data_IF_589655402752
#
_entry.id   IF_589655402752
#
_cell.length_a   1.000
_cell.length_b   1.000
_cell.length_c   1.000
_cell.angle_alpha   90.00
_cell.angle_beta   90.00
_cell.angle_gamma   90.00
#
_symmetry.space_group_name_H-M   'P 1'
#
loop_
_entity.id
_entity.type
_entity.pdbx_description
1 polymer ?
#
# COMPACT_ATOMS: atom_id res chain seq x y z
N UNK A 1 36.41 -6.61 11.64
CA UNK A 1 36.65 -5.66 9.77
C UNK A 1 37.52 -5.32 9.77
N UNK A 2 37.78 -3.56 10.25
CA UNK A 2 39.12 -3.12 9.56
C UNK A 2 40.46 -3.43 9.70
N UNK A 3 40.92 -4.48 10.95
CA UNK A 3 41.93 -4.70 11.03
C UNK A 3 42.32 -5.69 10.08
N UNK A 4 41.39 -7.04 9.52
CA UNK A 4 41.43 -8.11 8.40
C UNK A 4 41.76 -7.49 7.14
N UNK A 5 41.70 -6.47 6.69
CA UNK A 5 41.50 -5.89 5.69
C UNK A 5 43.13 -4.91 5.33
N UNK A 6 43.52 -4.49 6.68
CA UNK A 6 45.01 -3.66 6.85
C UNK A 6 45.96 -5.09 6.67
N UNK A 7 45.31 -6.28 7.36
CA UNK A 7 46.09 -7.68 6.86
C UNK A 7 46.41 -8.12 5.79
N UNK A 8 45.07 -7.94 4.78
CA UNK A 8 45.41 -8.39 3.42
C UNK A 8 45.83 -7.62 2.71
N UNK A 9 45.80 -6.31 2.89
CA UNK A 9 46.43 -5.28 2.21
C UNK A 9 48.14 -5.16 2.07
N UNK A 10 48.83 -5.73 3.85
CA UNK A 10 50.15 -6.10 4.13
C UNK A 10 50.58 -7.04 3.31
N UNK A 11 50.22 -8.08 3.09
CA UNK A 11 49.68 -9.34 2.63
C UNK A 11 50.11 -9.36 1.11
N UNK A 12 48.90 -8.59 0.47
CA UNK A 12 49.38 -8.14 -1.10
C UNK A 12 50.49 -7.46 -1.08
N UNK A 13 51.23 -6.53 -0.56
CA UNK A 13 52.49 -5.58 -1.06
C UNK A 13 53.67 -7.03 -0.63
N UNK A 14 53.48 -7.73 0.11
CA UNK A 14 54.84 -8.63 0.16
C UNK A 14 54.69 -9.56 -0.97
N UNK A 15 53.36 -10.05 -1.76
CA UNK A 15 53.36 -11.32 -2.66
C UNK A 15 53.75 -10.28 -3.49
N UNK A 16 53.46 -8.86 -3.51
CA UNK A 16 53.83 -8.08 -4.70
C UNK A 16 55.36 -7.86 -5.28
N UNK A 17 56.44 -7.53 -3.56
CA UNK A 17 57.87 -7.67 -3.59
C UNK A 17 58.56 -9.31 -3.98
N UNK A 18 57.81 -10.24 -3.52
CA UNK A 18 58.17 -11.60 -3.75
C UNK A 18 58.10 -11.39 -5.38
N UNK A 19 56.95 -11.04 -6.13
CA UNK A 19 56.81 -11.29 -7.60
C UNK A 19 57.91 -10.35 -8.08
N UNK A 20 58.20 -9.27 -7.76
CA UNK A 20 59.25 -8.31 -8.42
C UNK A 20 60.47 -8.89 -8.81
N UNK A 21 60.87 -9.88 -7.27
CA UNK A 21 62.78 -10.17 -6.66
C UNK A 21 61.95 -11.26 -7.79
N UNK A 22 61.40 -12.13 -7.80
CA UNK A 22 61.15 -13.21 -9.30
C UNK A 22 61.29 -12.98 -10.57
N UNK A 23 60.59 -11.67 -11.14
CA UNK A 23 60.31 -11.15 -12.25
C UNK A 23 62.12 -10.50 -12.42
N UNK A 24 62.49 -10.23 -11.52
CA UNK A 24 63.80 -9.41 -11.76
C UNK A 24 64.79 -10.38 -11.95
N UNK A 25 64.89 -11.66 -11.68
CA UNK A 25 65.89 -12.78 -11.45
C UNK A 25 65.52 -13.46 -12.80
N UNK A 26 64.57 -13.07 -13.62
CA UNK A 26 63.92 -13.87 -14.89
C UNK A 26 64.22 -12.99 -15.94
N UNK A 27 64.16 -11.80 -15.88
CA UNK A 27 64.61 -11.12 -16.83
C UNK A 27 66.18 -10.64 -16.76
N UNK A 28 66.83 -11.16 -16.10
CA UNK A 28 68.66 -10.90 -15.56
C UNK A 28 69.31 -12.92 -16.52
N UNK A 29 67.80 -13.44 -16.69
CA UNK A 29 68.12 -14.73 -17.14
C UNK A 29 68.78 -15.26 -15.78
N UNK A 30 69.30 -15.35 -14.85
CA UNK A 30 69.79 -15.80 -13.81
C UNK A 30 68.71 -16.52 -12.04
N UNK A 31 69.75 -17.41 -12.18
CA UNK A 31 69.11 -17.60 -10.41
C UNK A 31 69.59 -16.79 -9.29
N UNK A 32 68.77 -16.84 -8.71
CA UNK A 32 68.64 -15.97 -7.45
C UNK A 32 70.15 -15.90 -6.45
N UNK A 33 70.50 -14.74 -6.40
CA UNK A 33 71.49 -14.61 -6.02
C UNK A 33 71.63 -14.81 -4.54
N UNK A 34 72.57 -15.44 -3.72
CA UNK A 34 72.81 -15.61 -2.23
C UNK A 34 72.05 -14.96 -1.41
N UNK A 35 71.69 -13.45 -1.74
CA UNK A 35 71.45 -12.42 -1.02
C UNK A 35 69.92 -12.18 -1.31
N UNK A 36 69.92 -12.57 -2.48
CA UNK A 36 68.44 -12.23 -2.99
C UNK A 36 67.52 -13.43 -2.16
N UNK A 37 68.53 -14.60 -2.55
CA UNK A 37 67.71 -15.78 -1.81
C UNK A 37 67.56 -15.83 -0.60
N UNK A 38 67.96 -14.89 0.22
CA UNK A 38 67.70 -15.23 1.70
C UNK A 38 66.39 -14.11 1.96
N UNK A 39 66.31 -12.34 0.99
CA UNK A 39 65.41 -12.01 1.03
C UNK A 39 64.38 -12.82 0.82
N UNK A 40 63.89 -13.12 -0.25
CA UNK A 40 62.64 -13.95 -0.91
C UNK A 40 62.58 -15.07 0.54
N UNK A 41 63.55 -15.83 1.31
CA UNK A 41 63.11 -16.89 2.10
C UNK A 41 63.05 -15.93 3.32
N UNK A 42 63.09 -14.99 3.77
CA UNK A 42 62.23 -13.93 4.31
C UNK A 42 61.04 -13.48 4.34
N UNK A 43 60.92 -12.80 3.37
CA UNK A 43 59.42 -12.27 2.71
C UNK A 43 58.65 -13.39 2.41
N UNK A 44 59.10 -14.53 2.56
CA UNK A 44 58.03 -15.55 1.78
C UNK A 44 57.73 -16.37 3.77
N UNK A 45 58.89 -16.28 4.78
CA UNK A 45 58.27 -16.20 6.08
C UNK A 45 57.48 -15.41 6.75
N UNK A 46 57.28 -13.99 6.08
CA UNK A 46 56.59 -13.03 6.73
C UNK A 46 55.22 -13.02 5.65
N UNK A 47 54.79 -13.63 5.00
CA UNK A 47 53.98 -13.69 4.41
C UNK A 47 53.13 -14.80 4.70
N UNK A 48 53.28 -16.24 5.36
CA UNK A 48 53.09 -16.88 6.10
C UNK A 48 52.78 -16.99 7.51
N UNK A 49 53.48 -15.99 7.78
CA UNK A 49 53.15 -15.50 9.67
C UNK A 49 51.56 -14.94 9.22
N UNK A 50 51.44 -13.70 8.51
CA UNK A 50 50.21 -12.87 8.01
C UNK A 50 49.16 -13.88 7.74
N UNK A 51 49.53 -14.92 6.82
CA UNK A 51 48.34 -16.12 6.25
C UNK A 51 47.68 -16.74 6.89
N UNK A 52 48.69 -17.20 8.58
CA UNK A 52 48.49 -17.57 9.64
C UNK A 52 47.36 -16.76 10.38
N UNK A 53 47.76 -15.35 10.72
CA UNK A 53 46.76 -14.33 11.09
C UNK A 53 45.38 -14.41 10.59
N UNK A 54 45.55 -13.83 9.28
CA UNK A 54 44.31 -14.04 8.43
C UNK A 54 43.46 -14.89 8.83
N UNK A 55 43.55 -15.78 9.40
CA UNK A 55 43.31 -17.36 9.16
C UNK A 55 42.33 -16.96 10.24
N UNK A 56 42.92 -16.78 11.35
CA UNK A 56 42.33 -16.82 12.79
C UNK A 56 41.85 -16.05 12.74
N UNK A 57 41.55 -14.24 12.41
CA UNK A 57 40.57 -12.97 12.48
C UNK A 57 38.97 -13.93 11.37
N UNK A 58 39.59 -14.50 9.97
CA UNK A 58 38.52 -15.32 9.31
C UNK A 58 37.64 -16.42 10.11
N UNK A 59 38.27 -17.16 11.16
CA UNK A 59 38.05 -17.98 11.68
C UNK A 59 36.72 -17.54 12.73
N UNK A 60 37.47 -16.52 13.34
CA UNK A 60 36.67 -15.30 14.34
C UNK A 60 35.42 -14.71 13.83
N UNK A 61 35.66 -14.48 12.60
CA UNK A 61 34.46 -13.42 12.14
C UNK A 61 33.70 -14.60 11.51
N UNK A 62 33.84 -15.66 11.54
CA UNK A 62 32.85 -17.05 11.14
C UNK A 62 32.34 -17.35 12.26
N UNK A 63 33.42 -17.27 13.29
CA UNK A 63 32.84 -17.57 14.53
C UNK A 63 31.38 -16.88 14.84
N UNK A 64 32.15 -15.45 14.71
CA UNK A 64 30.91 -13.90 14.94
C UNK A 64 29.69 -14.06 14.34
N UNK A 65 29.82 -14.43 13.13
CA UNK A 65 28.72 -14.80 12.23
C UNK A 65 27.71 -15.84 12.01
N UNK A 66 28.54 -16.73 13.09
CA UNK A 66 27.65 -18.05 12.97
C UNK A 66 26.98 -18.37 14.83
N UNK A 67 27.93 -17.08 15.70
CA UNK A 67 26.72 -16.76 16.24
C UNK A 67 25.61 -15.27 16.28
N UNK A 68 25.69 -14.76 15.33
CA UNK A 68 24.89 -13.98 14.77
C UNK A 68 23.32 -14.79 13.99
N UNK A 69 23.82 -16.47 14.10
CA UNK A 69 22.77 -17.09 13.10
C UNK A 69 22.24 -17.76 13.95
N UNK A 70 22.00 -17.38 15.12
CA UNK A 70 20.97 -17.80 16.69
C UNK A 70 19.39 -16.07 15.83
N UNK A 71 19.05 -16.97 14.64
CA UNK A 71 18.06 -16.62 14.02
C UNK A 71 16.91 -17.70 14.58
N UNK A 72 15.92 -16.84 14.14
CA UNK A 72 14.61 -17.78 14.71
C UNK A 72 14.80 -18.35 13.60
N UNK A 73 13.50 -19.78 13.15
CA UNK A 73 13.25 -20.40 12.14
C UNK A 73 12.80 -19.82 10.48
N UNK A 74 13.15 -20.21 9.56
CA UNK A 74 13.01 -19.58 8.60
C UNK A 74 11.32 -19.49 8.70
N UNK A 75 11.11 -18.37 8.32
CA UNK A 75 9.29 -18.15 8.18
C UNK A 75 8.97 -17.78 6.52
N UNK A 76 8.98 -19.28 6.18
CA UNK A 76 8.14 -19.53 5.17
C UNK A 76 7.17 -18.47 4.43
N UNK A 77 8.00 -17.92 3.77
CA UNK A 77 6.84 -16.78 2.69
C UNK A 77 5.48 -16.90 2.36
N UNK A 78 4.89 -16.25 3.03
CA UNK A 78 3.08 -16.77 2.96
C UNK A 78 2.76 -16.59 1.47
N UNK A 79 1.96 -16.92 0.74
CA UNK A 79 1.29 -16.66 -0.05
C UNK A 79 0.72 -15.45 -0.65
N UNK A 80 0.45 -14.54 0.42
CA UNK A 80 0.24 -13.51 0.53
C UNK A 80 1.36 -12.56 -0.13
N UNK A 81 1.91 -12.38 0.22
CA UNK A 81 3.60 -11.92 0.43
C UNK A 81 4.15 -12.11 -1.31
N UNK A 82 4.10 -13.52 -1.75
CA UNK A 82 4.37 -14.09 -2.57
C UNK A 82 3.85 -12.89 -3.80
N UNK A 83 2.35 -13.00 -3.86
CA UNK A 83 1.28 -12.56 -4.32
C UNK A 83 1.45 -11.14 -4.51
N UNK A 84 1.97 -10.38 -3.62
CA UNK A 84 2.26 -9.13 -3.66
C UNK A 84 3.74 -8.81 -4.52
N UNK A 85 4.70 -9.90 -4.38
CA UNK A 85 5.85 -9.75 -4.93
C UNK A 85 5.81 -9.82 -6.09
N UNK A 86 5.01 -10.54 -6.65
CA UNK A 86 4.73 -10.98 -8.13
C UNK A 86 3.81 -9.65 -9.04
N UNK A 87 3.15 -9.49 -8.00
CA UNK A 87 2.00 -7.89 -8.58
C UNK A 87 2.62 -6.88 -8.35
N UNK A 88 3.55 -6.35 -7.58
CA UNK A 88 4.32 -5.18 -7.26
C UNK A 88 5.98 -4.76 -7.45
N UNK A 89 5.88 -5.93 -7.28
CA UNK A 89 7.90 -6.29 -7.80
C UNK A 89 8.27 -5.59 -6.61
N UNK A 90 7.89 -5.26 -5.28
CA UNK A 90 8.90 -4.57 -4.26
C UNK A 90 8.65 -5.61 -3.41
N UNK A 91 9.78 -6.24 -3.06
CA UNK A 91 10.55 -7.04 -1.92
C UNK A 91 10.41 -5.76 -1.09
N UNK A 92 9.47 -5.92 0.55
CA UNK A 92 9.27 -5.13 1.60
C UNK A 92 10.91 -5.98 2.33
N UNK A 93 11.80 -5.27 2.01
CA UNK A 93 13.01 -5.85 2.85
C UNK A 93 12.94 -5.00 4.14
N UNK A 94 12.82 -5.97 5.21
CA UNK A 94 12.75 -5.17 6.64
C UNK A 94 14.55 -5.95 6.66
N UNK A 95 14.87 -5.09 6.41
CA UNK A 95 16.79 -5.43 7.03
C UNK A 95 17.05 -4.70 7.52
N UNK A 96 17.19 -4.54 8.64
CA UNK A 96 17.74 -2.98 9.38
C UNK A 96 19.47 -3.74 9.64
N UNK A 97 20.19 -4.06 9.31
CA UNK A 97 21.46 -4.40 9.40
C UNK A 97 22.95 -3.55 9.09
N UNK A 98 22.27 -2.56 8.21
CA UNK A 98 23.61 -1.34 7.65
C UNK A 98 23.13 -0.06 7.95
N UNK A 99 23.59 0.65 9.07
CA UNK A 99 23.38 2.07 9.18
C UNK A 99 24.60 2.47 8.48
N UNK A 100 24.30 2.84 7.02
CA UNK A 100 25.48 3.63 6.38
C UNK A 100 25.03 4.43 5.51
N UNK A 101 23.07 4.35 5.24
CA UNK A 101 23.22 5.59 3.98
C UNK A 101 21.88 6.17 4.75
N UNK A 102 22.05 7.49 5.59
CA UNK A 102 20.63 7.69 5.90
C UNK A 102 20.49 8.57 4.85
N UNK A 103 18.95 8.74 4.82
CA UNK A 103 18.13 9.17 3.66
C UNK A 103 16.75 8.24 3.32
N UNK A 104 16.19 7.39 3.95
CA UNK A 104 14.90 6.98 3.76
C UNK A 104 14.32 6.50 4.85
N UNK A 105 14.83 6.91 6.05
CA UNK A 105 14.11 6.28 7.47
C UNK A 105 13.13 7.33 7.81
N UNK A 106 13.20 8.52 7.47
CA UNK A 106 11.96 9.83 7.60
C UNK A 106 10.79 9.20 6.92
N UNK A 107 10.73 9.14 6.09
CA UNK A 107 9.63 9.23 5.42
C UNK A 107 8.54 8.57 5.54
N UNK A 108 9.06 6.94 5.90
CA UNK A 108 8.14 6.21 6.60
C UNK A 108 7.09 6.96 8.06
N UNK A 109 7.79 7.33 8.54
CA UNK A 109 7.32 7.85 9.88
C UNK A 109 6.77 9.08 9.54
N UNK A 110 7.18 10.30 9.22
CA UNK A 110 6.53 11.24 8.78
C UNK A 110 4.92 10.88 8.50
N UNK A 111 4.55 10.18 7.29
CA UNK A 111 3.73 9.60 6.62
C UNK A 111 2.99 8.77 7.60
N UNK A 112 3.11 8.19 9.09
CA UNK A 112 2.33 7.84 9.57
C UNK A 112 1.88 8.49 11.05
N UNK A 113 2.61 9.96 11.38
CA UNK A 113 2.37 11.08 11.77
C UNK A 113 1.57 11.96 11.77
N UNK A 114 1.34 12.37 9.89
CA UNK A 114 0.25 12.88 9.51
C UNK A 114 -1.00 11.71 8.93
N UNK A 115 -1.04 10.59 8.93
CA UNK A 115 -2.28 10.05 9.04
C UNK A 115 -2.68 9.66 10.42
N UNK A 116 -2.05 9.63 11.54
CA UNK A 116 -2.71 9.54 12.90
C UNK A 116 -3.25 10.93 13.34
N UNK A 117 -2.62 11.83 12.76
CA UNK A 117 -3.07 13.49 13.14
C UNK A 117 -4.35 13.73 12.22
N UNK A 118 -4.10 13.07 10.76
CA UNK A 118 -5.60 13.09 10.20
C UNK A 118 -6.23 11.86 10.46
N UNK A 119 -6.16 11.18 11.46
CA UNK A 119 -7.27 10.25 12.11
C UNK A 119 -7.67 11.04 13.32
N UNK A 120 -7.14 11.69 13.86
CA UNK A 120 -7.41 12.26 15.25
C UNK A 120 -8.05 13.55 15.12
N UNK A 121 -8.18 14.28 13.95
CA UNK A 121 -8.81 15.65 13.81
C UNK A 121 -9.89 15.36 13.03
N UNK A 122 -9.76 14.51 11.99
CA UNK A 122 -11.18 14.63 11.37
C UNK A 122 -12.35 13.64 12.13
N UNK A 123 -13.48 14.59 12.23
CA UNK A 123 -14.54 14.46 12.35
C UNK A 123 -15.32 13.20 11.63
N UNK A 124 -15.62 13.36 10.78
CA UNK A 124 -15.75 12.60 9.50
C UNK A 124 -15.79 11.37 9.66
N UNK A 125 -14.05 11.22 9.87
CA UNK A 125 -13.18 10.01 10.03
C UNK A 125 -13.41 8.87 11.44
N UNK A 126 -13.99 9.97 11.85
CA UNK A 126 -14.52 9.09 13.51
C UNK A 126 -15.61 8.69 13.86
N UNK A 127 -16.64 9.42 12.82
CA UNK A 127 -18.00 8.98 12.72
C UNK A 127 -18.41 7.61 11.54
N UNK A 128 -17.14 7.96 10.58
CA UNK A 128 -17.85 6.78 9.23
C UNK A 128 -16.86 5.41 9.51
N UNK A 129 -17.33 4.72 8.83
CA UNK A 129 -16.60 3.58 8.56
C UNK A 129 -15.51 3.64 7.52
N UNK A 130 -14.00 3.55 7.20
CA UNK A 130 -13.17 3.51 7.10
C UNK A 130 -12.46 2.40 6.06
N UNK A 131 -12.87 2.37 4.89
CA UNK A 131 -12.24 1.21 4.32
C UNK A 131 -10.62 1.12 3.46
N UNK A 132 -10.29 0.43 3.13
CA UNK A 132 -8.82 0.52 2.36
C UNK A 132 -9.22 -0.06 0.92
N UNK A 133 -8.44 0.25 -0.35
CA UNK A 133 -8.30 -0.25 -1.09
C UNK A 133 -6.84 -0.23 -2.00
N UNK A 134 -6.41 -0.97 -3.04
CA UNK A 134 -5.32 -0.96 -3.98
C UNK A 134 -5.75 -0.32 -5.35
N UNK A 135 -7.12 -0.02 -5.58
CA UNK A 135 -7.04 -0.22 -7.12
C UNK A 135 -7.86 1.17 -6.78
N UNK A 136 -7.73 2.34 -7.75
CA UNK A 136 -8.65 3.61 -7.87
C UNK A 136 -10.25 3.64 -7.77
N UNK A 137 -10.68 2.46 -7.44
CA UNK A 137 -12.29 2.15 -6.88
C UNK A 137 -12.16 1.30 -6.28
N UNK A 138 -13.49 1.43 -5.16
CA UNK A 138 -13.90 0.38 -4.74
C UNK A 138 -15.48 0.11 -4.34
N UNK A 139 -15.96 -1.06 -4.42
CA UNK A 139 -16.99 -1.79 -5.08
C UNK A 139 -17.74 -2.14 -4.10
N UNK A 140 -18.81 -2.40 -3.93
CA UNK A 140 -19.96 -2.96 -2.60
C UNK A 140 -21.16 -2.97 -3.05
N UNK A 141 -21.20 -4.69 -3.23
CA UNK A 141 -22.90 -5.20 -3.27
C UNK A 141 -23.93 -4.66 -2.22
N UNK A 142 -24.55 -4.10 -2.48
CA UNK A 142 -25.54 -3.83 -1.40
C UNK A 142 -26.94 -4.06 -1.55
N UNK A 143 -27.98 -4.85 -0.86
CA UNK A 143 -29.28 -5.63 -0.84
C UNK A 143 -29.97 -4.24 -0.58
N UNK A 144 -30.71 -3.80 -1.58
CA UNK A 144 -31.89 -2.51 -1.63
C UNK A 144 -33.12 -3.21 -1.04
N UNK A 145 -33.51 -4.34 -0.46
CA UNK A 145 -34.49 -5.23 0.06
C UNK A 145 -35.59 -5.53 -1.00
N UNK A 146 -36.59 -5.61 -0.85
CA UNK A 146 -37.57 -5.89 -1.94
C UNK A 146 -38.26 -7.68 -1.37
N UNK A 147 -37.80 -8.18 -0.34
CA UNK A 147 -38.43 -9.46 -0.22
C UNK A 147 -40.00 -9.15 1.00
N UNK A 148 -40.61 -10.06 0.15
CA UNK A 148 -41.79 -9.70 0.66
C UNK A 148 -42.29 -10.97 1.08
N UNK A 149 -43.16 -11.07 2.75
CA UNK A 149 -43.42 -12.40 3.38
C UNK A 149 -44.90 -12.08 3.63
N UNK A 150 -45.62 -13.32 2.97
CA UNK A 150 -46.86 -13.51 2.54
C UNK A 150 -47.44 -14.20 3.70
N UNK A 151 -48.29 -14.28 4.18
CA UNK A 151 -49.41 -14.94 5.00
C UNK A 151 -50.17 -15.97 3.98
N UNK A 152 -49.82 -17.54 4.18
CA UNK A 152 -50.48 -18.68 3.48
C UNK A 152 -52.16 -18.78 3.86
N UNK A 153 -53.19 -18.99 3.40
CA UNK A 153 -54.20 -19.77 3.97
C UNK A 153 -54.12 -20.99 3.64
N UNK A 154 -54.76 -21.89 4.54
CA UNK A 154 -55.39 -23.31 3.96
C UNK A 154 -56.08 -23.47 2.91
N UNK A 155 -55.52 -24.92 2.25
CA UNK A 155 -56.02 -24.99 1.14
C UNK A 155 -56.13 -23.90 -0.31
N UNK A 156 -55.42 -22.97 -0.41
CA UNK A 156 -54.90 -22.14 -1.52
C UNK A 156 -53.76 -22.02 -2.19
N UNK A 157 -53.22 -22.40 -3.26
CA UNK A 157 -52.02 -22.16 -3.82
C UNK A 157 -51.29 -20.86 -3.52
N UNK A 158 -50.11 -20.83 -2.98
CA UNK A 158 -49.57 -19.56 -2.75
C UNK A 158 -48.71 -18.83 -3.88
N UNK A 159 -49.20 -17.48 -3.77
CA UNK A 159 -48.47 -17.27 -4.90
C UNK A 159 -46.76 -16.64 -4.48
N UNK A 160 -46.14 -15.80 -6.19
CA UNK A 160 -44.45 -15.75 -6.00
C UNK A 160 -44.86 -14.36 -5.10
N UNK A 161 -43.55 -14.18 -4.19
CA UNK A 161 -43.08 -13.20 -3.27
C UNK A 161 -42.01 -12.32 -4.14
N UNK A 162 -41.89 -11.30 -3.69
CA UNK A 162 -41.09 -10.27 -3.99
C UNK A 162 -39.82 -10.82 -3.75
N UNK A 163 -38.89 -10.43 -4.92
CA UNK A 163 -37.85 -11.28 -4.84
C UNK A 163 -36.71 -10.19 -4.17
N UNK A 164 -35.45 -10.32 -3.47
CA UNK A 164 -34.54 -9.26 -3.24
C UNK A 164 -34.32 -8.35 -4.47
N UNK A 165 -33.67 -7.08 -4.11
CA UNK A 165 -33.18 -6.85 -5.57
C UNK A 165 -31.13 -6.08 -4.96
N UNK A 166 -30.46 -6.24 -5.62
CA UNK A 166 -29.03 -6.28 -5.39
C UNK A 166 -28.59 -4.93 -6.10
N UNK A 167 -28.08 -3.96 -5.23
CA UNK A 167 -27.02 -2.58 -6.50
C UNK A 167 -26.06 -2.56 -6.49
N UNK A 168 -24.88 -2.29 -7.18
CA UNK A 168 -23.55 -1.97 -7.05
C UNK A 168 -22.93 -0.77 -6.23
N UNK A 169 -22.67 -0.40 -5.13
CA UNK A 169 -22.22 0.87 -5.02
C UNK A 169 -20.55 1.38 -5.66
N UNK A 170 -20.17 2.20 -6.41
CA UNK A 170 -19.06 2.00 -6.66
C UNK A 170 -18.59 3.31 -6.05
N UNK A 171 -17.08 3.34 -5.68
CA UNK A 171 -16.71 4.57 -4.81
C UNK A 171 -14.84 4.53 -5.64
N UNK A 172 -14.80 6.05 -6.73
CA UNK A 172 -13.38 6.23 -7.03
C UNK A 172 -12.74 6.96 -5.95
N UNK A 173 -11.72 7.16 -6.21
CA UNK A 173 -10.59 7.67 -5.65
C UNK A 173 -9.94 8.86 -6.31
N UNK A 174 -9.79 10.46 -5.96
CA UNK A 174 -9.19 11.35 -6.73
C UNK A 174 -7.90 11.80 -5.63
N UNK A 175 -6.78 12.06 -6.48
CA UNK A 175 -5.74 12.84 -5.22
C UNK A 175 -6.11 14.20 -5.16
N UNK A 176 -5.75 14.22 -3.68
CA UNK A 176 -5.67 15.59 -2.74
C UNK A 176 -3.95 15.79 -2.74
N UNK A 177 -3.75 17.03 -3.40
CA UNK A 177 -2.18 17.34 -3.21
C UNK A 177 -1.75 18.50 -3.15
N UNK A 178 -0.74 19.04 -1.96
CA UNK A 178 0.15 19.91 -1.79
C UNK A 178 1.17 19.92 -2.70
N UNK A 179 1.71 21.24 -2.92
CA UNK A 179 2.65 21.27 -3.39
C UNK A 179 4.08 22.82 -3.08
N UNK A 180 3.68 23.18 -2.01
CA UNK A 180 4.48 24.67 -1.17
C UNK A 180 5.90 24.23 -1.91
N UNK A 181 6.46 25.94 -1.95
CA UNK A 181 7.77 25.95 -2.52
C UNK A 181 8.66 26.39 -1.39
N UNK A 182 9.97 26.49 -0.80
CA UNK A 182 10.63 27.32 -0.14
C UNK A 182 12.20 27.89 -0.88
N UNK A 183 12.88 28.07 -0.44
CA UNK A 183 14.39 28.27 -1.03
C UNK A 183 15.35 27.63 -0.21
N UNK A 184 16.40 27.24 -0.97
CA UNK A 184 17.21 26.41 -0.30
C UNK A 184 17.92 26.79 1.31
N UNK A 185 18.29 28.40 0.43
CA UNK A 185 19.08 29.10 1.79
C UNK A 185 18.22 29.55 2.89
N UNK A 186 17.01 29.38 2.97
CA UNK A 186 15.80 29.65 3.85
C UNK A 186 16.21 28.21 4.76
N UNK A 187 16.25 27.24 4.21
CA UNK A 187 16.83 25.86 5.33
C UNK A 187 18.01 25.70 5.48
N UNK A 188 18.69 25.90 4.84
CA UNK A 188 20.00 25.94 5.66
C UNK A 188 20.28 26.87 6.64
N UNK A 189 20.00 28.09 6.31
CA UNK A 189 20.26 29.29 7.27
C UNK A 189 19.45 29.85 8.02
N UNK A 190 18.28 29.02 8.30
CA UNK A 190 17.00 29.04 9.59
C UNK A 190 17.64 27.89 10.80
N UNK A 191 17.23 29.02 11.47
CA UNK A 191 17.59 28.52 12.82
C UNK A 191 16.28 27.42 13.73
N UNK A 192 15.14 27.82 12.42
CA UNK A 192 13.95 27.29 12.91
C UNK A 192 13.89 25.93 12.05
N UNK A 193 12.65 25.02 12.47
CA UNK A 193 12.38 23.34 11.60
C UNK A 193 11.39 23.70 10.34
N UNK A 194 12.03 24.41 9.49
CA UNK A 194 10.65 25.29 8.44
C UNK A 194 10.34 23.68 7.86
N UNK A 195 11.05 22.68 7.69
CA UNK A 195 10.48 21.45 6.93
C UNK A 195 9.32 20.90 7.82
N UNK A 196 9.65 20.55 9.76
CA UNK A 196 8.53 20.79 10.15
C UNK A 196 7.39 21.15 10.40
N UNK A 197 7.65 22.45 9.91
CA UNK A 197 6.23 22.94 10.13
C UNK A 197 5.59 23.22 8.92
N UNK A 198 6.56 23.09 8.21
CA UNK A 198 5.67 23.08 6.37
C UNK A 198 4.86 21.82 6.13
N UNK A 199 5.54 20.66 6.88
CA UNK A 199 4.92 19.21 7.04
C UNK A 199 3.58 19.06 8.18
N UNK A 200 3.28 20.30 8.87
CA UNK A 200 2.35 20.43 10.24
C UNK A 200 1.38 21.03 8.92
N UNK A 201 2.01 22.22 8.14
CA UNK A 201 0.58 23.05 7.93
C UNK A 201 0.30 22.15 6.78
N UNK A 202 0.94 21.41 5.74
CA UNK A 202 0.14 20.41 4.93
C UNK A 202 -0.59 19.11 5.69
N UNK A 203 -0.84 19.23 6.49
CA UNK A 203 -1.26 18.07 7.57
C UNK A 203 -2.55 18.96 7.62
N UNK A 204 -2.78 20.06 8.65
CA UNK A 204 -3.58 20.51 8.96
C UNK A 204 -4.63 20.85 7.76
N UNK A 205 -4.02 21.38 6.51
CA UNK A 205 -4.55 21.80 5.50
C UNK A 205 -5.58 20.82 4.53
N UNK A 206 -4.71 19.09 4.45
CA UNK A 206 -5.25 18.39 4.24
C UNK A 206 -6.85 17.61 5.45
N UNK A 207 -6.43 18.23 6.88
CA UNK A 207 -7.89 18.15 7.46
C UNK A 207 -8.65 18.50 6.93
N UNK A 208 -9.07 19.74 6.60
CA UNK A 208 -9.67 20.87 6.45
C UNK A 208 -10.41 20.66 5.25
N UNK A 209 -9.52 20.29 3.97
CA UNK A 209 -10.11 19.76 2.73
C UNK A 209 -10.66 18.86 2.55
N UNK A 210 -10.39 17.75 3.35
CA UNK A 210 -10.99 16.11 3.34
C UNK A 210 -12.05 16.52 4.37
N UNK A 211 -12.18 17.10 5.05
CA UNK A 211 -13.87 17.25 5.60
C UNK A 211 -14.50 18.36 5.03
N UNK A 212 -13.89 19.39 4.08
CA UNK A 212 -15.21 20.27 3.39
C UNK A 212 -15.16 19.58 2.05
N UNK A 213 -14.77 18.41 1.72
CA UNK A 213 -15.30 17.46 0.65
C UNK A 213 -16.13 16.17 0.88
N UNK A 214 -15.95 15.82 2.48
CA UNK A 214 -16.91 14.72 2.56
C UNK A 214 -17.84 15.13 3.23
N UNK A 215 -17.95 16.99 3.48
CA UNK A 215 -19.46 17.35 4.05
C UNK A 215 -20.22 17.68 2.62
N UNK A 216 -19.28 18.77 1.61
CA UNK A 216 -20.09 19.37 0.30
C UNK A 216 -19.91 19.20 -0.68
N UNK A 217 -18.81 17.94 -0.74
CA UNK A 217 -18.09 18.28 -2.47
C UNK A 217 -18.98 17.11 -3.01
N UNK A 218 -18.44 17.95 -4.40
CA UNK A 218 -19.52 17.99 -5.97
C UNK A 218 -19.48 16.30 -6.54
N UNK A 219 -18.31 15.85 -6.23
CA UNK A 219 -18.09 14.41 -6.69
C UNK A 219 -17.25 14.52 -8.41
N UNK A 220 -16.85 15.92 -8.57
CA UNK A 220 -16.17 16.00 -9.74
C UNK A 220 -14.73 16.38 -9.71
N UNK A 221 -14.04 15.19 -9.82
CA UNK A 221 -12.62 15.24 -9.31
C UNK A 221 -12.56 15.14 -7.55
N UNK A 222 -12.68 15.19 -6.90
CA UNK A 222 -13.33 16.11 -5.48
C UNK A 222 -14.66 14.85 -4.71
N UNK A 223 -14.48 14.50 -3.47
CA UNK A 223 -15.17 13.74 -2.55
C UNK A 223 -16.67 14.01 -3.06
N UNK A 224 -17.20 13.21 -3.31
CA UNK A 224 -18.94 13.70 -3.44
C UNK A 224 -19.50 13.59 -1.84
N UNK A 225 -19.90 15.07 -1.40
CA UNK A 225 -20.21 14.81 0.06
C UNK A 225 -21.59 14.31 0.53
N UNK A 226 -21.83 14.05 1.72
CA UNK A 226 -23.30 13.76 2.13
C UNK A 226 -24.50 14.32 1.42
N UNK A 227 -23.99 15.80 1.60
CA UNK A 227 -24.94 16.87 1.27
C UNK A 227 -25.33 16.80 -0.21
N UNK A 228 -24.60 16.85 -1.18
CA UNK A 228 -24.47 16.77 -2.78
C UNK A 228 -25.13 15.72 -2.77
N UNK A 229 -25.83 14.68 -1.96
CA UNK A 229 -26.43 13.38 -2.31
C UNK A 229 -28.28 14.61 -2.92
N UNK A 230 -28.70 13.20 -3.81
CA UNK A 230 -30.13 13.96 -4.02
C UNK A 230 -31.38 13.78 -2.91
N UNK A 231 -31.96 14.72 -2.98
CA UNK A 231 -33.21 14.97 -1.59
C UNK A 231 -34.65 15.06 -1.59
N UNK A 232 -35.07 13.96 -0.77
CA UNK A 232 -36.83 14.12 -1.34
C UNK A 232 -37.32 14.27 0.31
N UNK A 233 -38.54 14.44 0.51
CA UNK A 233 -39.17 14.34 1.54
C UNK A 233 -40.49 12.71 1.39
N UNK A 234 -40.24 12.10 0.63
CA UNK A 234 -40.76 10.60 0.43
C UNK A 234 -40.21 9.93 1.41
N UNK A 235 -40.78 8.48 1.66
CA UNK A 235 -40.68 7.47 2.69
C UNK A 235 -39.63 6.88 1.90
N UNK A 236 -38.52 6.19 2.89
CA UNK A 236 -37.63 4.85 2.52
C UNK A 236 -38.12 3.94 1.29
N UNK A 237 -39.28 3.61 1.67
CA UNK A 237 -39.78 2.14 -0.05
C UNK A 237 -40.41 2.91 -1.52
N UNK A 238 -40.71 4.07 -1.33
CA UNK A 238 -40.99 4.89 -2.22
C UNK A 238 -39.82 5.59 -3.03
N UNK A 239 -38.91 5.89 -2.55
CA UNK A 239 -37.77 6.74 -2.53
C UNK A 239 -37.03 5.86 -3.63
N UNK A 240 -36.04 6.18 -4.98
CA UNK A 240 -35.14 5.99 -5.42
C UNK A 240 -33.77 5.79 -4.56
N UNK A 241 -33.08 4.60 -4.60
CA UNK A 241 -31.93 4.46 -4.25
C UNK A 241 -31.33 5.31 -4.18
N UNK A 242 -30.49 5.64 -3.15
CA UNK A 242 -29.28 6.96 -3.41
C UNK A 242 -29.76 8.47 -3.21
N UNK A 243 -31.47 8.08 -3.10
CA UNK A 243 -32.02 9.54 -2.03
C UNK A 243 -32.49 9.77 -0.80
N UNK A 244 -31.88 10.49 -0.31
CA UNK A 244 -31.78 11.06 1.29
C UNK A 244 -33.08 11.59 1.49
N UNK A 245 -33.12 11.57 2.58
CA UNK A 245 -34.47 12.08 3.14
C UNK A 245 -34.26 13.84 3.67
N UNK A 246 -35.40 14.78 3.30
CA UNK A 246 -35.07 15.89 4.03
C UNK A 246 -36.64 16.20 4.81
N UNK A 247 -36.79 17.32 5.68
CA UNK A 247 -37.21 18.01 5.96
C UNK A 247 -37.15 19.11 6.23
N UNK A 248 -38.18 19.87 5.18
CA UNK A 248 -37.60 21.31 5.38
C UNK A 248 -38.65 22.55 6.17
N UNK A 249 -37.43 23.31 7.14
CA UNK A 249 -39.00 23.91 7.89
C UNK A 249 -38.85 24.90 8.10
N UNK A 250 -39.59 26.24 8.39
CA UNK A 250 -39.32 27.91 7.58
C UNK A 250 -38.43 28.22 8.75
N UNK A 251 -38.82 27.93 10.48
CA UNK A 251 -37.94 28.31 11.67
C UNK A 251 -37.41 27.06 12.69
N UNK A 252 -36.39 26.94 12.66
CA UNK A 252 -36.07 25.84 13.64
C UNK A 252 -36.84 25.64 15.37
N UNK A 253 -37.25 25.05 15.66
CA UNK A 253 -38.23 24.51 16.34
C UNK A 253 -37.75 22.97 17.20
N UNK A 254 -37.99 22.71 18.40
CA UNK A 254 -37.81 21.97 19.52
C UNK A 254 -38.93 20.43 18.78
N UNK A 255 -39.76 20.46 18.22
CA UNK A 255 -40.62 19.51 17.74
C UNK A 255 -40.36 19.36 16.40
N UNK A 256 -39.76 20.03 15.09
CA UNK A 256 -39.22 19.61 13.89
C UNK A 256 -37.57 18.72 14.20
N UNK A 257 -37.08 18.89 15.41
CA UNK A 257 -36.05 17.88 15.78
C UNK A 257 -36.44 16.98 16.17
N UNK A 258 -37.51 16.72 16.85
CA UNK A 258 -38.01 15.74 17.28
C UNK A 258 -38.80 14.62 16.41
N UNK A 259 -39.23 15.55 15.28
CA UNK A 259 -40.22 14.76 13.89
C UNK A 259 -39.07 14.13 13.23
N UNK A 260 -37.85 15.04 12.74
CA UNK A 260 -36.42 14.46 12.24
C UNK A 260 -36.19 13.24 12.80
N UNK A 261 -35.98 13.08 14.42
CA UNK A 261 -35.55 11.87 14.70
C UNK A 261 -36.15 10.76 14.69
N UNK A 262 -37.57 10.89 14.68
CA UNK A 262 -38.52 9.81 14.31
C UNK A 262 -38.92 9.68 12.70
N UNK A 263 -38.29 10.17 11.80
CA UNK A 263 -38.70 10.27 10.31
C UNK A 263 -37.42 8.74 10.19
N UNK A 264 -36.63 9.11 11.34
CA UNK A 264 -35.30 7.85 10.97
C UNK A 264 -35.73 6.58 11.17
N UNK A 265 -35.94 5.65 10.91
CA UNK A 265 -36.55 3.78 11.12
C UNK A 265 -35.66 3.90 12.28
N UNK A 266 -36.19 3.25 13.28
CA UNK A 266 -35.49 2.57 14.61
C UNK A 266 -34.43 1.46 14.24
N UNK A 267 -33.84 1.10 13.42
CA UNK A 267 -33.11 -0.18 12.73
C UNK A 267 -31.46 1.15 13.21
N UNK A 268 -31.69 2.26 12.04
CA UNK A 268 -31.11 2.92 11.90
C UNK A 268 -30.55 4.28 13.57
N UNK A 269 -31.53 4.29 14.29
CA UNK A 269 -31.42 5.06 15.25
C UNK A 269 -30.63 4.89 16.65
N UNK A 270 -30.15 3.37 16.29
CA UNK A 270 -29.28 2.83 17.46
C UNK A 270 -28.14 3.12 17.61
N UNK A 271 -27.38 3.78 16.38
CA UNK A 271 -26.20 4.26 16.19
C UNK A 271 -25.78 5.67 15.21
N UNK A 272 -27.03 6.18 15.24
CA UNK A 272 -27.61 7.68 14.83
C UNK A 272 -26.99 8.66 15.76
N UNK A 273 -26.55 9.68 15.16
CA UNK A 273 -25.54 10.94 15.45
C UNK A 273 -26.03 11.78 14.48
N UNK A 274 -25.63 12.87 15.43
CA UNK A 274 -26.00 14.68 15.02
C UNK A 274 -24.96 14.81 14.59
N UNK A 275 -25.11 16.25 13.34
CA UNK A 275 -24.09 16.31 12.53
C UNK A 275 -24.62 18.17 12.29
N UNK A 276 -23.98 18.82 13.01
CA UNK A 276 -24.28 20.02 12.46
C UNK A 276 -22.95 21.23 12.80
N UNK A 277 -23.20 22.34 12.26
CA UNK A 277 -21.90 23.60 12.51
C UNK A 277 -22.07 23.74 13.97
N UNK A 278 -20.81 24.41 14.36
CA UNK A 278 -21.00 25.50 16.39
C UNK A 278 -22.09 26.13 15.95
N UNK A 279 -22.09 27.07 14.60
CA UNK A 279 -23.45 28.29 14.66
C UNK A 279 -24.67 28.06 14.80
N UNK A 280 -24.75 26.96 14.24
CA UNK A 280 -25.97 26.00 14.53
C UNK A 280 -26.45 25.21 15.61
N UNK A 281 -25.31 24.60 16.44
CA UNK A 281 -25.34 24.13 17.30
C UNK A 281 -25.82 25.55 18.86
N UNK A 282 -25.26 26.51 18.93
CA UNK A 282 -25.56 27.55 19.16
C UNK A 282 -26.81 28.01 18.84
N UNK A 283 -27.59 28.01 17.91
CA UNK A 283 -29.18 27.99 17.65
C UNK A 283 -29.72 27.16 18.10
N UNK A 284 -29.98 25.27 18.50
CA UNK A 284 -30.32 24.92 18.74
C UNK A 284 -30.37 24.62 20.19
N UNK A 285 -29.10 24.96 21.05
CA UNK A 285 -28.99 25.71 22.43
C UNK A 285 -29.71 26.63 23.06
N UNK A 286 -30.23 28.00 21.91
CA UNK A 286 -31.10 28.94 22.26
C UNK A 286 -32.25 28.80 22.17
N UNK A 287 -32.81 27.31 22.07
CA UNK A 287 -34.59 26.78 22.08
C UNK A 287 -34.37 26.57 23.21
N UNK A 288 -35.83 27.63 23.69
CA UNK A 288 -36.23 27.61 24.86
C UNK A 288 -37.52 26.90 25.30
N UNK A 289 -37.84 26.92 26.58
CA UNK A 289 -39.56 26.46 26.96
C UNK A 289 -40.04 26.99 26.97
N UNK A 290 -41.47 27.10 26.96
CA UNK A 290 -42.40 28.40 27.15
C UNK A 290 -42.38 28.63 28.89
N UNK A 291 -41.71 28.18 29.61
CA UNK A 291 -41.17 29.46 31.11
C UNK A 291 -39.65 29.25 30.94
N UNK A 292 -39.04 29.64 29.82
CA UNK A 292 -38.01 30.38 29.55
C UNK A 292 -36.90 29.64 30.10
N UNK A 293 -36.86 28.09 29.69
CA UNK A 293 -35.46 27.60 30.25
C UNK A 293 -34.88 26.48 28.53
N UNK A 294 -33.74 26.92 28.92
CA UNK A 294 -32.87 25.93 27.46
C UNK A 294 -33.78 24.54 27.76
N UNK A 295 -33.72 23.63 26.60
CA UNK A 295 -34.20 22.89 26.47
C UNK A 295 -33.41 22.27 26.23
N UNK A 296 -32.17 22.13 25.51
CA UNK A 296 -30.97 21.37 25.57
C UNK A 296 -29.40 22.41 26.14
N UNK A 297 -29.06 22.05 27.07
CA UNK A 297 -27.95 22.37 27.90
C UNK A 297 -26.12 21.59 27.27
N UNK A 298 -25.33 22.32 27.16
CA UNK A 298 -24.45 21.57 27.28
C UNK A 298 -23.68 20.60 28.61
N UNK A 299 -23.21 19.21 28.81
CA UNK A 299 -23.30 19.29 30.17
C UNK A 299 -21.69 19.99 30.52
N UNK A 300 -21.98 20.03 31.92
CA UNK A 300 -20.64 20.62 32.67
C UNK A 300 -19.33 19.93 33.26
N UNK A 301 -19.23 18.63 32.38
CA UNK A 301 -18.54 17.43 32.47
C UNK A 301 -17.41 17.47 31.35
N UNK A 302 -16.49 17.60 31.61
CA UNK A 302 -15.45 17.68 30.09
C UNK A 302 -15.47 15.59 29.79
N UNK A 303 -14.99 15.95 28.65
CA UNK A 303 -15.01 14.63 27.78
C UNK A 303 -16.10 13.92 27.15
N UNK A 304 -17.30 13.91 28.14
CA UNK A 304 -18.57 13.24 27.55
C UNK A 304 -19.11 13.92 26.40
N UNK A 305 -19.23 13.94 24.53
CA UNK A 305 -19.68 14.23 23.76
C UNK A 305 -21.19 14.82 24.57
N UNK A 306 -21.71 15.93 23.51
CA UNK A 306 -22.94 16.31 23.91
C UNK A 306 -24.24 15.46 23.31
N UNK A 307 -25.17 15.45 24.16
CA UNK A 307 -26.29 14.37 23.77
C UNK A 307 -27.74 15.30 23.52
N UNK A 308 -27.81 15.08 22.43
CA UNK A 308 -29.33 15.99 21.89
C UNK A 308 -30.30 14.90 21.56
N UNK A 309 -31.48 14.97 22.65
CA UNK A 309 -32.53 14.07 22.03
C UNK A 309 -32.06 12.32 23.04
N UNK A 310 -31.26 12.16 23.17
CA UNK A 310 -30.85 10.85 24.19
C UNK A 310 -29.55 10.39 22.82
N UNK A 311 -29.13 11.13 21.58
CA UNK A 311 -28.15 10.75 20.64
C UNK A 311 -27.34 11.71 20.66
N UNK A 312 -25.78 11.14 20.06
CA UNK A 312 -24.42 12.65 20.30
C UNK A 312 -24.72 13.11 19.33
N UNK A 313 -23.70 14.05 19.43
CA UNK A 313 -23.62 15.25 18.61
C UNK A 313 -22.44 15.49 18.48
N UNK A 314 -21.87 16.14 16.79
CA UNK A 314 -20.49 16.00 16.45
C UNK A 314 -20.42 17.38 15.49
N UNK A 315 -19.48 18.37 16.19
CA UNK A 315 -19.84 19.63 15.05
C UNK A 315 -18.86 19.18 13.80
N UNK A 316 -19.49 19.59 13.08
CA UNK A 316 -18.61 20.46 11.43
C UNK A 316 -18.32 21.62 11.37
N UNK A 317 -17.54 21.99 11.62
CA UNK A 317 -17.04 23.31 11.36
C UNK A 317 -17.40 23.74 9.46
N UNK A 318 -17.22 22.83 8.43
CA UNK A 318 -17.20 22.81 7.32
C UNK A 318 -18.93 22.39 6.89
N UNK A 319 -19.68 22.47 7.40
CA UNK A 319 -21.11 22.28 7.47
C UNK A 319 -21.78 23.67 6.97
N UNK A 320 -22.91 24.13 5.94
CA UNK A 320 -23.43 25.38 5.68
C UNK A 320 -24.19 25.61 6.56
N UNK A 321 -24.52 26.64 7.25
CA UNK A 321 -24.97 27.08 8.05
C UNK A 321 -26.36 26.77 7.97
N UNK A 322 -27.13 26.64 9.19
CA UNK A 322 -28.90 26.29 9.43
C UNK A 322 -28.99 24.69 8.70
N UNK A 323 -28.56 23.80 8.19
CA UNK A 323 -28.09 22.72 7.99
C UNK A 323 -27.87 21.58 9.22
N UNK A 324 -28.72 20.48 9.66
CA UNK A 324 -28.55 19.95 10.32
C UNK A 324 -28.62 18.50 9.61
N UNK A 325 -27.90 17.78 9.96
CA UNK A 325 -27.63 16.00 9.67
C UNK A 325 -27.89 15.11 10.63
N UNK A 326 -28.68 14.02 10.65
CA UNK A 326 -29.02 12.58 11.68
C UNK A 326 -29.08 11.75 10.47
N UNK A 327 -28.28 10.80 10.52
CA UNK A 327 -28.11 9.48 10.44
C UNK A 327 -26.79 8.39 10.85
N UNK A 328 -27.03 7.36 10.53
CA UNK A 328 -25.96 6.26 11.07
C UNK A 328 -25.30 6.32 9.93
N UNK A 329 -24.03 7.40 10.38
CA UNK A 329 -22.82 7.72 9.20
C UNK A 329 -22.21 6.14 8.93
N UNK A 330 -21.91 5.72 10.15
CA UNK A 330 -21.30 4.06 10.22
C UNK A 330 -21.52 3.26 8.73
N UNK A 331 -22.83 3.07 8.78
CA UNK A 331 -23.57 2.44 7.90
C UNK A 331 -23.87 2.87 6.51
N UNK A 332 -24.46 4.35 6.91
CA UNK A 332 -24.80 5.39 5.75
C UNK A 332 -23.36 5.39 4.45
N UNK A 333 -22.26 5.86 5.51
CA UNK A 333 -20.96 6.44 4.77
C UNK A 333 -20.06 6.30 4.58
N UNK A 334 -19.09 5.77 3.60
CA UNK A 334 -17.82 4.80 3.66
C UNK A 334 -16.67 6.22 3.36
N UNK A 335 -16.08 6.10 4.02
CA UNK A 335 -14.36 6.83 3.57
C UNK A 335 -13.36 5.72 3.37
N UNK A 336 -12.60 5.65 1.94
CA UNK A 336 -12.09 5.16 1.02
C UNK A 336 -10.70 5.40 1.41
N UNK A 337 -9.77 4.97 1.88
CA UNK A 337 -8.44 5.48 1.49
C UNK A 337 -7.70 4.26 0.70
N UNK A 338 -6.34 5.20 -0.14
CA UNK A 338 -5.78 3.71 -1.36
C UNK A 338 -4.52 2.91 0.08
N UNK A 339 -3.99 2.10 -0.09
CA UNK A 339 -3.50 0.93 0.76
C UNK A 339 -2.10 1.80 1.15
N UNK A 340 -1.76 2.94 -0.02
CA UNK A 340 -0.08 3.62 0.20
C UNK A 340 -0.09 4.70 1.07
N UNK A 341 -1.27 5.11 1.66
CA UNK A 341 -1.49 6.30 2.32
C UNK A 341 -1.25 7.70 1.53
N UNK A 342 -0.64 7.97 2.77
CA UNK A 342 -0.22 9.56 1.75
C UNK A 342 1.40 9.50 1.81
N UNK A 343 2.20 10.50 0.88
CA UNK A 343 3.20 10.36 0.17
C UNK A 343 3.87 11.44 0.20
N UNK A 344 4.70 11.88 1.46
CA UNK A 344 5.83 12.79 0.99
C UNK A 344 7.01 12.67 0.15
N UNK A 345 7.44 13.62 -0.83
CA UNK A 345 8.24 13.41 -1.59
C UNK A 345 9.22 14.65 -1.85
N UNK A 346 10.27 14.69 -1.84
CA UNK A 346 11.21 16.27 -1.55
C UNK A 346 11.05 16.13 -3.22
N UNK A 347 11.42 17.49 -3.95
CA UNK A 347 11.98 17.80 -5.17
C UNK A 347 12.90 19.36 -4.98
N UNK A 348 14.17 18.70 -5.08
CA UNK A 348 15.48 19.81 -5.38
C UNK A 348 15.72 19.94 -6.82
N UNK A 349 15.44 19.18 -7.72
CA UNK A 349 16.12 19.06 -8.74
C UNK A 349 15.29 19.44 -10.19
N UNK A 350 13.96 20.03 -9.64
CA UNK A 350 12.95 20.74 -10.77
C UNK A 350 13.38 22.20 -11.29
N UNK A 351 13.42 22.81 -9.87
CA UNK A 351 14.00 23.97 -9.92
C UNK A 351 15.57 24.19 -8.62
N UNK A 352 16.57 24.86 -9.57
CA UNK A 352 17.48 24.91 -8.57
C UNK A 352 17.49 26.46 -7.62
N UNK A 353 17.83 26.27 -6.73
CA UNK A 353 18.04 27.11 -5.43
C UNK A 353 16.47 27.07 -5.13
N UNK A 354 15.89 26.18 -5.46
CA UNK A 354 14.15 25.90 -4.19
C UNK A 354 14.49 24.20 -3.80
N UNK A 355 13.65 24.61 -2.79
CA UNK A 355 12.81 23.32 -2.47
C UNK A 355 11.63 22.79 -2.52
N UNK A 356 11.23 22.10 -3.10
CA UNK A 356 9.75 21.82 -2.70
C UNK A 356 9.53 20.66 -2.32
N UNK A 357 8.36 20.84 -1.44
CA UNK A 357 7.77 19.41 -0.74
C UNK A 357 6.19 18.81 -1.31
N UNK A 358 6.75 17.75 -2.11
CA UNK A 358 5.18 17.37 -2.79
C UNK A 358 4.74 16.10 -2.12
N UNK A 359 3.73 16.56 -1.19
CA UNK A 359 2.68 15.77 -0.51
C UNK A 359 1.40 15.44 -1.05
N UNK A 360 1.55 14.30 -1.91
CA UNK A 360 -0.20 13.67 -2.18
C UNK A 360 -0.80 12.38 -1.58
N UNK A 361 -1.75 12.32 -1.70
CA UNK A 361 -3.04 11.41 -0.77
C UNK A 361 -4.17 11.30 -1.99
N UNK A 362 -4.98 10.05 -1.82
CA UNK A 362 -6.03 9.64 -2.57
C UNK A 362 -6.82 9.61 -1.76
N UNK A 363 -7.90 10.78 -1.99
CA UNK A 363 -8.99 10.42 -1.11
C UNK A 363 -10.75 10.27 -2.27
N UNK A 364 -11.94 10.02 -1.89
CA UNK A 364 -13.09 9.92 -2.39
C UNK A 364 -13.78 10.13 -3.32
N UNK A 365 -14.36 9.58 -4.18
CA UNK A 365 -15.91 10.00 -4.51
C UNK A 365 -16.74 9.10 -4.83
N UNK A 366 -17.97 9.21 -4.92
CA UNK A 366 -19.17 8.17 -4.64
C UNK A 366 -20.04 8.75 -6.12
N UNK A 367 -19.94 7.73 -7.35
CA UNK A 367 -20.91 8.14 -8.36
C UNK A 367 -20.50 7.01 -8.71
N UNK A 368 -22.27 6.16 -9.62
CA UNK A 368 -22.43 5.08 -10.41
C UNK A 368 -21.40 4.46 -11.61
N UNK A 369 -22.16 3.51 -11.78
CA UNK A 369 -21.16 1.90 -12.63
C UNK A 369 -21.59 1.63 -13.98
N UNK A 370 -20.15 0.94 -14.72
CA UNK A 370 -19.96 -0.37 -15.24
C UNK A 370 -18.59 -0.52 -16.12
N UNK A 371 -18.16 -1.56 -16.19
CA UNK A 371 -17.09 -2.37 -15.40
C UNK A 371 -15.90 -2.03 -15.81
N UNK A 372 -14.53 -3.45 -15.24
CA UNK A 372 -14.39 -4.60 -15.42
C UNK A 372 -13.93 -5.11 -13.83
N UNK A 373 -14.24 -6.56 -14.34
CA UNK A 373 -13.68 -7.40 -12.89
C UNK A 373 -12.86 -8.04 -12.08
N UNK A 374 -12.72 -8.18 -10.82
CA UNK A 374 -11.88 -9.14 -10.18
C UNK A 374 -10.54 -9.27 -10.52
N UNK A 375 -9.46 -8.64 -10.27
CA UNK A 375 -8.37 -9.62 -10.72
C UNK A 375 -7.90 -10.62 -10.04
N UNK A 376 -8.54 -11.39 -9.76
CA UNK A 376 -8.22 -13.09 -9.26
C UNK A 376 -8.34 -14.14 -10.71
N UNK A 377 -8.49 -13.82 -11.95
CA UNK A 377 -8.54 -14.22 -12.81
C UNK A 377 -7.07 -13.89 -14.52
N UNK A 378 -6.39 -13.80 -13.54
CA UNK A 378 -5.12 -13.17 -14.38
C UNK A 378 -4.78 -14.80 -15.11
N UNK A 379 -5.28 -15.43 -16.38
CA UNK A 379 -4.74 -16.07 -16.87
C UNK A 379 -3.13 -16.41 -17.14
N UNK A 380 -2.86 -17.94 -17.55
CA UNK A 380 -1.42 -17.87 -17.46
C UNK A 380 -0.87 -16.92 -18.91
N UNK A 381 -1.13 -16.26 -19.81
CA UNK A 381 -1.27 -16.04 -20.52
C UNK A 381 -0.98 -14.50 -20.43
N UNK A 382 -2.12 -13.90 -19.74
CA UNK A 382 -1.56 -12.35 -19.04
C UNK A 382 -0.71 -12.38 -18.29
N UNK A 383 -0.30 -13.22 -17.27
CA UNK A 383 0.43 -13.20 -15.67
C UNK A 383 2.18 -13.13 -16.83
N UNK A 384 2.15 -14.40 -17.55
CA UNK A 384 3.68 -14.40 -18.79
C UNK A 384 3.73 -13.11 -19.24
N UNK A 385 3.05 -12.20 -20.02
CA UNK A 385 2.93 -10.71 -20.61
C UNK A 385 3.50 -9.81 -19.09
N UNK A 386 2.92 -10.09 -18.27
CA UNK A 386 2.55 -8.96 -17.17
C UNK A 386 4.70 -8.90 -16.51
N UNK A 387 5.03 -10.07 -16.32
CA UNK A 387 6.24 -10.42 -16.42
C UNK A 387 7.20 -10.17 -17.06
N UNK A 388 6.85 -9.93 -18.41
CA UNK A 388 7.70 -9.63 -19.41
C UNK A 388 8.48 -10.87 -20.09
N UNK A 389 8.00 -12.79 -19.61
CA UNK A 389 8.73 -13.48 -19.98
C UNK A 389 7.97 -14.50 -21.45
N UNK A 390 6.77 -13.56 -21.65
CA UNK A 390 6.01 -14.21 -23.20
C UNK A 390 6.77 -14.26 -24.07
N UNK A 391 7.14 -14.73 -24.94
CA UNK A 391 7.65 -14.34 -26.19
C UNK A 391 6.45 -13.72 -27.30
N UNK A 392 7.06 -12.63 -27.65
CA UNK A 392 6.07 -11.49 -28.29
C UNK A 392 6.17 -11.65 -30.16
N UNK A 393 5.27 -11.25 -30.88
CA UNK A 393 6.27 -11.47 -32.40
C UNK A 393 6.30 -10.09 -32.56
N UNK A 394 7.93 -10.19 -33.78
CA UNK A 394 7.81 -8.90 -34.39
C UNK A 394 7.59 -9.05 -35.47
N UNK A 395 6.29 -8.83 -36.42
CA UNK A 395 5.90 -9.11 -37.36
C UNK A 395 5.25 -7.73 -37.95
N UNK A 396 6.29 -7.01 -39.06
CA UNK A 396 5.64 -5.96 -39.84
C UNK A 396 5.13 -6.27 -41.64
N UNK A 397 4.34 -5.67 -41.97
CA UNK A 397 4.06 -6.23 -43.24
C UNK A 397 4.56 -7.77 -43.32
N UNK A 398 4.99 -7.81 -44.77
CA UNK A 398 5.66 -9.04 -44.89
C UNK A 398 6.59 -9.99 -44.13
N UNK A 399 7.10 -8.95 -43.44
CA UNK A 399 8.11 -9.71 -42.39
C UNK A 399 7.86 -10.42 -41.13
N UNK A 400 8.16 -11.70 -40.96
CA UNK A 400 8.06 -12.42 -39.83
C UNK A 400 9.83 -12.49 -39.53
N UNK A 401 9.39 -11.68 -38.06
CA UNK A 401 11.04 -11.83 -37.34
C UNK A 401 11.46 -12.82 -36.23
N UNK A 402 11.98 -13.16 -35.57
CA UNK A 402 12.25 -13.91 -34.24
C UNK A 402 11.31 -13.30 -33.21
N UNK A 403 10.89 -14.52 -32.51
CA UNK A 403 10.05 -14.12 -31.27
C UNK A 403 11.42 -13.49 -30.36
N UNK A 404 11.33 -12.47 -29.58
CA UNK A 404 12.16 -12.20 -28.38
C UNK A 404 11.12 -12.13 -27.38
N UNK A 405 11.40 -11.94 -25.91
CA UNK A 405 10.94 -11.69 -25.09
C UNK A 405 11.08 -9.87 -24.61
N UNK A 406 9.90 -9.35 -24.49
CA UNK A 406 10.04 -8.07 -24.35
C UNK A 406 9.24 -7.20 -23.04
N UNK A 407 9.89 -5.79 -22.78
CA UNK A 407 9.07 -5.08 -21.68
C UNK A 407 8.70 -5.95 -20.40
N UNK A 408 7.53 -5.80 -19.63
CA UNK A 408 7.14 -6.27 -18.66
C UNK A 408 7.94 -5.67 -17.53
N UNK A 409 7.90 -6.41 -16.30
CA UNK A 409 8.66 -6.31 -14.77
C UNK A 409 10.32 -6.82 -15.07
N UNK A 410 11.33 -6.08 -15.44
CA UNK A 410 12.35 -6.10 -14.78
C UNK A 410 13.16 -7.23 -13.74
N UNK A 411 12.95 -6.43 -12.59
CA UNK A 411 13.12 -7.14 -11.45
C UNK A 411 12.58 -8.39 -10.82
N UNK A 412 10.95 -8.72 -11.31
CA UNK A 412 10.52 -9.66 -11.16
C UNK A 412 10.95 -10.79 -12.03
N UNK A 413 11.34 -10.59 -13.24
CA UNK A 413 11.60 -11.75 -14.08
C UNK A 413 13.37 -12.02 -13.90
N UNK A 414 14.29 -10.82 -13.07
CA UNK A 414 15.36 -11.44 -12.63
C UNK A 414 15.60 -12.49 -11.88
N UNK A 415 14.51 -11.96 -10.69
CA UNK A 415 14.52 -13.19 -9.64
C UNK A 415 13.73 -14.25 -9.88
N UNK A 416 13.31 -14.22 -10.69
CA UNK A 416 12.83 -15.98 -11.24
C UNK A 416 13.80 -16.15 -11.83
N UNK A 417 14.50 -15.44 -12.50
CA UNK A 417 15.64 -15.95 -13.57
C UNK A 417 16.45 -16.87 -12.74
N UNK A 418 16.86 -15.99 -11.74
CA UNK A 418 18.17 -16.60 -10.86
C UNK A 418 17.34 -17.75 -10.40
N UNK A 419 16.29 -17.84 -9.39
CA UNK A 419 15.32 -19.01 -9.01
C UNK A 419 15.44 -19.95 -9.90
N UNK A 420 15.29 -20.22 -11.19
CA UNK A 420 14.98 -21.05 -12.17
C UNK A 420 16.58 -21.47 -12.30
N UNK A 421 17.57 -20.67 -12.43
CA UNK A 421 18.81 -21.44 -12.44
C UNK A 421 19.25 -22.77 -11.19
N UNK A 422 18.90 -22.14 -10.15
CA UNK A 422 18.53 -22.95 -8.87
C UNK A 422 17.61 -24.16 -8.76
N UNK A 423 16.38 -24.18 -9.37
CA UNK A 423 15.38 -25.10 -9.68
C UNK A 423 15.70 -26.02 -10.73
N UNK A 424 16.42 -25.32 -12.09
CA UNK A 424 16.94 -26.61 -13.03
C UNK A 424 17.80 -27.23 -12.45
N UNK A 425 18.50 -27.28 -11.60
CA UNK A 425 19.61 -28.37 -10.69
C UNK A 425 19.13 -29.32 -9.68
N UNK A 426 18.28 -28.48 -8.58
CA UNK A 426 17.88 -28.99 -7.64
C UNK A 426 15.91 -29.63 -7.91
N UNK A 427 15.17 -28.84 -8.15
CA UNK A 427 14.10 -29.20 -8.67
C UNK A 427 13.59 -30.34 -9.58
N UNK A 428 13.05 -31.78 -9.37
CA UNK A 428 13.14 -32.69 -10.36
C UNK A 428 12.03 -31.78 -11.26
N UNK A 429 10.79 -31.31 -11.12
CA UNK A 429 10.01 -30.87 -12.27
C UNK A 429 10.73 -30.00 -12.85
N UNK A 430 11.01 -29.14 -13.05
CA UNK A 430 11.90 -27.88 -13.53
C UNK A 430 13.14 -28.53 -14.27
N UNK A 431 13.78 -29.49 -13.82
CA UNK A 431 15.01 -30.19 -14.43
C UNK A 431 14.53 -31.27 -15.42
N UNK A 432 13.73 -31.69 -15.44
CA UNK A 432 13.28 -32.52 -16.31
C UNK A 432 12.77 -32.06 -17.96
N UNK A 433 11.60 -31.04 -17.42
CA UNK A 433 11.65 -29.61 -18.44
C UNK A 433 12.43 -29.06 -18.81
N UNK A 434 13.41 -29.03 -18.54
CA UNK A 434 14.70 -28.26 -19.02
C UNK A 434 15.59 -29.19 -19.79
N UNK A 435 15.81 -30.25 -19.41
CA UNK A 435 16.74 -31.36 -20.30
C UNK A 435 15.75 -31.78 -21.48
N UNK A 436 14.55 -32.12 -21.29
CA UNK A 436 13.35 -32.43 -22.89
C UNK A 436 13.66 -31.05 -23.46
N UNK A 437 13.80 -30.16 -23.53
CA UNK A 437 13.85 -28.70 -24.46
C UNK A 437 15.37 -28.48 -24.66
N UNK A 438 16.31 -29.11 -23.86
CA UNK A 438 17.62 -29.12 -24.69
C UNK A 438 17.68 -30.15 -25.75
N UNK A 439 16.91 -31.34 -25.42
CA UNK A 439 17.24 -32.89 -26.50
C UNK A 439 16.36 -32.41 -27.54
N UNK A 440 15.87 -31.34 -26.97
CA UNK A 440 14.61 -31.06 -28.47
C UNK A 440 15.56 -29.58 -29.06
N UNK A 441 16.75 -29.92 -29.21
CA UNK A 441 17.56 -28.87 -29.96
C UNK A 441 17.35 -27.53 -29.01
N UNK A 442 17.15 -27.20 -28.39
CA UNK A 442 16.40 -25.53 -28.25
C UNK A 442 17.64 -25.03 -27.47
N UNK A 443 17.97 -23.45 -28.12
CA UNK A 443 19.59 -23.14 -27.26
C UNK A 443 19.23 -22.67 -25.51
N UNK A 444 20.41 -23.16 -24.59
CA UNK A 444 19.89 -22.77 -23.04
C UNK A 444 19.23 -21.63 -22.38
N UNK A 445 19.64 -20.76 -23.34
CA UNK A 445 18.82 -19.34 -22.87
C UNK A 445 17.71 -19.66 -23.03
N UNK A 446 17.35 -19.82 -24.46
CA UNK A 446 15.65 -19.81 -24.52
C UNK A 446 14.85 -21.31 -23.81
N UNK A 447 15.87 -22.32 -23.26
CA UNK A 447 15.29 -23.33 -22.24
C UNK A 447 14.82 -22.52 -20.78
N UNK A 448 15.89 -21.87 -20.74
CA UNK A 448 15.85 -21.24 -19.05
C UNK A 448 14.70 -19.99 -19.18
N UNK A 449 14.72 -19.67 -20.05
CA UNK A 449 13.23 -18.18 -20.38
C UNK A 449 12.22 -19.19 -20.18
N UNK A 450 11.73 -20.33 -20.89
CA UNK A 450 10.69 -21.65 -20.69
C UNK A 450 10.67 -21.95 -19.35
N UNK A 451 11.60 -21.86 -18.84
CA UNK A 451 11.61 -22.66 -17.43
C UNK A 451 11.04 -21.68 -16.85
N UNK A 452 11.37 -20.37 -16.61
CA UNK A 452 11.13 -19.29 -15.83
C UNK A 452 9.23 -19.31 -16.07
N UNK A 453 8.83 -19.49 -17.25
CA UNK A 453 7.51 -19.38 -17.56
C UNK A 453 6.29 -20.48 -16.61
N UNK A 454 6.88 -21.38 -17.14
CA UNK A 454 6.55 -22.48 -16.35
C UNK A 454 6.53 -22.49 -15.05
N UNK A 455 7.69 -22.05 -13.95
CA UNK A 455 7.84 -21.93 -12.88
C UNK A 455 6.70 -20.46 -12.71
N UNK A 456 6.44 -19.31 -12.94
CA UNK A 456 6.02 -18.38 -12.98
C UNK A 456 3.82 -18.63 -12.69
N UNK A 457 3.73 -19.92 -13.70
CA UNK A 457 2.62 -20.42 -14.31
C UNK A 457 2.00 -21.43 -13.06
N UNK A 458 3.21 -22.41 -12.05
CA UNK A 458 2.82 -23.05 -11.18
C UNK A 458 2.92 -22.22 -9.46
N UNK A 459 3.70 -21.16 -9.61
CA UNK A 459 3.04 -20.17 -8.57
C UNK A 459 1.47 -19.28 -8.42
N UNK A 460 1.28 -18.99 -9.78
CA UNK A 460 -0.38 -18.75 -10.25
C UNK A 460 -1.00 -18.99 -9.65
N UNK A 461 -0.60 -21.05 -9.83
CA UNK A 461 -2.65 -21.65 -9.72
C UNK A 461 -1.69 -22.30 -8.02
N UNK A 462 -0.79 -22.09 -7.42
CA UNK A 462 -0.88 -22.20 -6.03
C UNK A 462 -1.58 -20.95 -5.31
N UNK A 463 -0.97 -19.90 -6.01
CA UNK A 463 -1.34 -18.16 -5.52
C UNK A 463 -3.10 -18.81 -5.83
N UNK A 464 -3.84 -19.03 -6.73
CA UNK A 464 -4.89 -19.01 -7.24
C UNK A 464 -6.03 -20.21 -6.41
N UNK A 465 -5.66 -21.17 -5.86
CA UNK A 465 -5.68 -22.27 -4.84
C UNK A 465 -5.54 -22.04 -3.70
N UNK A 466 -4.68 -20.96 -2.33
CA UNK A 466 -4.33 -20.95 -2.01
C UNK A 466 -3.57 -22.16 -1.72
N UNK A 467 -3.12 -23.05 -2.19
CA UNK A 467 -2.25 -24.00 -1.73
C UNK A 467 -0.75 -23.78 -1.99
N UNK A 468 -0.06 -24.57 -0.60
CA UNK A 468 1.42 -24.69 -1.14
C UNK A 468 1.47 -25.85 -2.07
N UNK A 469 3.23 -25.67 -2.47
CA UNK A 469 3.49 -26.94 -3.58
C UNK A 469 3.42 -28.30 -3.21
N UNK A 470 2.59 -28.81 -4.06
CA UNK A 470 2.25 -30.16 -3.89
C UNK A 470 2.92 -30.70 -4.84
N UNK A 471 4.08 -32.54 -4.50
CA UNK A 471 4.71 -32.82 -5.30
C UNK A 471 3.45 -33.92 -5.96
N UNK A 472 2.46 -34.14 -5.53
CA UNK A 472 1.61 -35.21 -6.10
C UNK A 472 0.85 -34.10 -7.32
N UNK A 473 0.99 -33.04 -7.60
CA UNK A 473 0.43 -32.75 -8.82
C UNK A 473 1.56 -32.82 -10.06
N UNK A 474 2.78 -32.86 -9.99
CA UNK A 474 4.35 -32.69 -10.49
C UNK A 474 4.55 -34.20 -10.86
N UNK A 475 4.19 -35.17 -10.65
CA UNK A 475 4.68 -37.13 -10.73
C UNK A 475 4.66 -37.04 -12.31
N UNK A 476 5.80 -37.39 -12.45
CA UNK A 476 6.22 -37.67 -14.21
C UNK A 476 5.93 -39.34 -14.10
N UNK A 477 5.08 -40.00 -14.50
CA UNK A 477 4.92 -41.31 -14.90
C UNK A 477 6.32 -41.34 -15.95
N UNK A 478 7.12 -42.33 -15.49
CA UNK A 478 8.32 -42.66 -16.66
C UNK A 478 8.29 -43.09 -18.10
#
# INVERSE_FOLDING_TARGET
MKKLLELRQQKATLTEQIRTLLTKAENEKRSLTEDEAKQFDELRNQSDTLNTEIARYEALSDEERSQAKNQPASETLSNDELRHYILTGETRTLSTGVPSEGGYTVIPELNKQIMQQLADESVMRRICTIKTTRSNEYKQLVSVGGAAVAHGEEGKARGETGTPKMEEVSIKLFPIYAYPKTTQEIIDFSDVDILGWLTSEIADTFVDTEETDLVSGDGSKKAKGFLSYPRDTQADKVRTFGTLQKLEVTALSADSLIDLKFLLKNKYCKNAVWVMNSSTAAQVQKLKNGNGDYIWRERLQADDPDILLGLPVHYLEFMPEGVIGLGDFKRGYFIVDHETGIRTRPDNITEPGFYKVHTDKYVVVNENWSPPESFSKISRREISALVGVAPVNRDSGTLRDRRTIFGGRAGVRTALYMATLVATRFNPVIKTFYNRLLAAGKPKKVALVACVRKLLTILNAMIRKDEEWKDSYHQITP
#
